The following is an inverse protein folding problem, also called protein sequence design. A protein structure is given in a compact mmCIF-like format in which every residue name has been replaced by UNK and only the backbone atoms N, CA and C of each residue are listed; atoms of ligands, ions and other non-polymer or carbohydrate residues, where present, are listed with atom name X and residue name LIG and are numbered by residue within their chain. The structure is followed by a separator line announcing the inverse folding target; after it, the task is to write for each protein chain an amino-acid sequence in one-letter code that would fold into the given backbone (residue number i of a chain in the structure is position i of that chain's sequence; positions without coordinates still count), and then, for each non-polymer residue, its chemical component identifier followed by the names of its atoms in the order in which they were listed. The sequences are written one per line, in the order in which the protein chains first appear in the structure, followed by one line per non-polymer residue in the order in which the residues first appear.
data_IF_946909058068
#
_entry.id   IF_946909058068
#
_cell.length_a   1.000
_cell.length_b   1.000
_cell.length_c   1.000
_cell.angle_alpha   90.00
_cell.angle_beta   90.00
_cell.angle_gamma   90.00
#
_symmetry.space_group_name_H-M   'P 1'
#
loop_
_entity.id
_entity.type
_entity.pdbx_description
1 polymer ?
#
# COMPACT_ATOMS: atom_id res chain seq x y z
N UNK A 1 7.88 -4.37 15.61
CA UNK A 1 6.88 -5.21 14.97
C UNK A 1 6.83 -4.61 13.48
N UNK A 2 7.26 -5.54 12.50
CA UNK A 2 7.10 -5.62 11.25
C UNK A 2 6.08 -5.85 10.79
N UNK A 3 6.13 -4.26 9.53
CA UNK A 3 4.90 -4.73 8.85
C UNK A 3 4.99 -4.11 7.30
N UNK A 4 3.84 -4.32 6.29
CA UNK A 4 4.25 -4.70 4.85
C UNK A 4 4.07 -2.75 4.31
N UNK A 5 5.00 -2.57 3.26
CA UNK A 5 4.94 -1.05 3.32
C UNK A 5 4.73 -0.98 1.64
N UNK A 6 3.57 -0.34 1.04
CA UNK A 6 3.34 -0.23 -0.58
C UNK A 6 4.21 1.31 -0.83
N UNK A 7 5.11 1.37 -1.49
CA UNK A 7 5.83 2.21 -2.05
C UNK A 7 5.56 2.75 -3.19
N UNK A 8 5.13 1.87 -4.45
CA UNK A 8 4.47 2.58 -5.53
C UNK A 8 3.29 1.84 -5.79
N UNK A 9 2.29 1.81 -7.13
CA UNK A 9 1.12 0.96 -7.49
C UNK A 9 1.56 1.35 -8.98
N UNK A 10 0.82 -0.12 -9.59
CA UNK A 10 -0.15 0.55 -10.85
C UNK A 10 -1.25 0.09 -11.42
N UNK A 11 -1.67 1.50 -11.59
CA UNK A 11 -3.05 0.92 -11.82
C UNK A 11 -3.70 0.48 -13.33
N UNK A 12 -4.63 -0.69 -12.84
CA UNK A 12 -5.15 -0.85 -14.28
C UNK A 12 -5.94 -0.02 -15.28
N UNK A 13 -5.66 0.35 -16.83
CA UNK A 13 -6.32 1.29 -17.48
C UNK A 13 -7.34 1.88 -17.37
N UNK A 14 -8.47 1.21 -17.35
CA UNK A 14 -10.11 0.94 -17.79
C UNK A 14 -10.63 1.68 -16.13
N UNK A 15 -10.31 1.10 -15.22
CA UNK A 15 -10.75 0.98 -13.71
C UNK A 15 -9.77 1.91 -13.08
N UNK A 16 -8.96 2.05 -12.99
CA UNK A 16 -8.10 3.10 -12.40
C UNK A 16 -7.76 2.30 -11.15
N UNK A 17 -7.87 1.11 -10.94
CA UNK A 17 -7.96 0.75 -9.64
C UNK A 17 -6.43 -0.28 -9.74
N UNK A 18 -5.69 -0.71 -8.52
CA UNK A 18 -4.41 -0.77 -8.39
C UNK A 18 -4.46 -1.91 -8.52
N UNK A 19 -3.74 -2.70 -9.83
CA UNK A 19 -3.62 -3.81 -10.26
C UNK A 19 -2.06 -4.58 -9.46
N UNK A 20 -1.35 -3.89 -9.20
CA UNK A 20 0.06 -4.19 -8.83
C UNK A 20 0.38 -3.13 -7.90
N UNK A 21 1.42 -3.83 -6.74
CA UNK A 21 2.15 -3.17 -5.85
C UNK A 21 3.88 -2.97 -6.30
N UNK A 22 3.85 -2.30 -5.13
CA UNK A 22 5.41 -2.54 -4.99
C UNK A 22 5.51 -2.70 -3.24
N UNK A 23 6.21 -3.90 -2.88
CA UNK A 23 5.89 -3.79 -1.27
C UNK A 23 6.56 -4.46 -0.79
N UNK A 24 7.36 -4.01 0.06
CA UNK A 24 8.69 -4.73 0.85
C UNK A 24 8.25 -4.68 2.65
N UNK A 25 9.16 -5.38 3.79
CA UNK A 25 9.31 -5.41 4.52
C UNK A 25 9.58 -4.50 5.49
N UNK A 26 9.02 -3.73 6.32
CA UNK A 26 10.12 -2.83 7.42
C UNK A 26 9.59 -2.89 9.15
N UNK A 27 10.57 -2.32 9.78
CA UNK A 27 9.71 -2.49 11.34
C UNK A 27 9.61 -0.62 11.95
N UNK A 28 8.73 -0.29 12.46
CA UNK A 28 8.16 1.27 12.44
C UNK A 28 9.56 1.59 13.65
N UNK A 29 9.70 2.81 13.07
CA UNK A 29 10.78 3.47 13.97
C UNK A 29 12.36 3.05 13.71
N UNK A 30 12.37 2.08 12.26
CA UNK A 30 13.80 1.47 12.05
C UNK A 30 14.18 1.93 10.63
N UNK A 31 14.77 3.03 10.11
CA UNK A 31 15.08 2.67 9.15
C UNK A 31 15.91 1.17 8.04
N UNK A 32 15.61 1.48 6.95
CA UNK A 32 15.67 0.39 5.99
C UNK A 32 14.86 -0.72 6.02
N UNK A 33 14.82 -1.43 4.73
CA UNK A 33 14.15 -3.05 4.83
C UNK A 33 14.39 -3.94 5.12
N UNK A 34 13.50 -4.66 6.21
CA UNK A 34 13.56 -6.40 6.73
C UNK A 34 13.50 -6.98 5.14
N UNK A 35 12.91 -6.71 4.26
CA UNK A 35 12.63 -7.23 2.83
C UNK A 35 12.44 -6.56 1.65
N UNK A 36 12.84 -6.15 0.77
CA UNK A 36 13.42 -5.19 -0.21
C UNK A 36 12.09 -5.04 -0.87
N UNK A 37 11.82 -3.89 -1.23
CA UNK A 37 10.36 -3.79 -2.09
C UNK A 37 10.17 -4.55 -3.61
N UNK A 38 9.41 -5.52 -3.44
CA UNK A 38 9.23 -6.67 -5.04
C UNK A 38 8.02 -6.47 -5.64
N UNK A 39 7.68 -6.74 -6.64
CA UNK A 39 6.14 -6.71 -7.48
C UNK A 39 5.67 -7.51 -7.12
N UNK A 40 4.29 -6.98 -6.76
CA UNK A 40 3.05 -7.75 -6.21
C UNK A 40 2.00 -8.11 -7.07
N UNK A 41 1.02 -8.98 -7.53
CA UNK A 41 -0.37 -8.50 -7.21
C UNK A 41 -0.61 -7.90 -6.50
N UNK A 42 -2.13 -7.16 -6.70
CA UNK A 42 -2.82 -6.27 -5.59
C UNK A 42 -3.67 -7.66 -4.70
N UNK A 43 -4.16 -9.01 -5.29
CA UNK A 43 -4.82 -9.99 -4.88
C UNK A 43 -3.55 -10.52 -3.70
N UNK A 44 -2.42 -10.46 -3.84
CA UNK A 44 -1.47 -10.93 -2.68
C UNK A 44 -1.39 -10.29 -1.68
N UNK A 45 -1.46 -8.75 -1.90
CA UNK A 45 -1.81 -7.83 -0.82
C UNK A 45 -3.02 -8.36 0.05
N UNK A 46 -4.22 -8.11 -0.62
CA UNK A 46 -5.20 -8.63 -0.02
C UNK A 46 -5.49 -9.56 0.76
N UNK A 47 -4.71 -11.14 0.20
CA UNK A 47 -4.96 -12.29 0.75
C UNK A 47 -3.89 -11.80 2.53
N UNK A 48 -2.87 -11.03 2.00
CA UNK A 48 -1.95 -11.06 3.24
C UNK A 48 -2.52 -9.99 4.41
N UNK A 49 -3.52 -9.12 4.04
CA UNK A 49 -4.26 -8.27 4.28
C UNK A 49 -5.78 -9.06 5.51
N UNK A 50 -5.93 -10.11 4.89
CA UNK A 50 -6.89 -10.72 5.72
C UNK A 50 -6.17 -12.04 6.68
N UNK A 51 -5.27 -12.37 6.10
CA UNK A 51 -4.03 -13.59 7.14
C UNK A 51 -3.35 -12.65 8.27
N UNK A 52 -3.88 -10.93 8.27
CA UNK A 52 -3.76 -10.38 9.91
C UNK A 52 -2.64 -9.47 9.36
N UNK A 53 -2.40 -9.25 8.27
CA UNK A 53 -0.97 -8.41 7.78
C UNK A 53 -0.93 -7.20 8.27
N UNK A 54 -0.61 -6.21 9.05
CA UNK A 54 -0.45 -4.72 9.29
C UNK A 54 -0.03 -4.67 7.34
N UNK A 55 -0.75 -3.56 6.61
CA UNK A 55 0.02 -2.81 5.44
C UNK A 55 -0.32 -1.61 5.28
N UNK A 56 0.49 -0.67 5.10
CA UNK A 56 0.53 0.37 4.90
C UNK A 56 1.21 1.13 3.66
N UNK A 57 1.03 2.39 3.35
CA UNK A 57 1.57 3.08 1.97
C UNK A 57 2.75 4.00 2.44
N UNK A 58 4.30 4.26 1.81
CA UNK A 58 4.69 5.10 1.97
C UNK A 58 5.27 5.69 0.68
N UNK A 59 5.35 7.30 1.26
CA UNK A 59 6.01 8.22 -0.18
C UNK A 59 7.58 8.54 0.52
N UNK A 60 8.43 7.59 -0.79
CA UNK A 60 9.91 8.24 0.25
C UNK A 60 10.00 9.54 -0.76
N UNK A 61 10.31 10.59 -0.27
CA UNK A 61 10.46 12.15 -0.51
C UNK A 61 12.05 12.57 -0.09
N UNK A 62 12.86 12.78 -1.05
CA UNK A 62 14.65 13.18 -0.54
C UNK A 62 14.78 11.95 0.12
N UNK A 63 14.87 10.82 0.31
CA UNK A 63 15.28 9.56 1.09
C UNK A 63 14.72 9.66 2.05
N UNK A 64 13.71 10.40 2.40
CA UNK A 64 13.07 10.04 3.69
C UNK A 64 11.49 9.46 3.82
N UNK A 65 10.98 8.69 4.38
CA UNK A 65 9.64 8.16 4.23
C UNK A 65 8.59 8.82 4.90
N UNK A 66 7.78 9.96 4.36
CA UNK A 66 7.31 10.49 5.35
C UNK A 66 5.79 10.81 5.78
N UNK A 67 4.79 9.61 4.88
CA UNK A 67 3.15 9.36 5.38
C UNK A 67 3.07 7.72 5.20
N UNK A 68 2.84 7.48 6.41
CA UNK A 68 2.37 6.06 6.37
C UNK A 68 0.74 6.04 6.49
N UNK A 69 -0.05 5.28 6.03
CA UNK A 69 -1.41 5.35 5.70
C UNK A 69 -1.52 3.98 5.46
N UNK A 70 -2.59 3.44 6.52
CA UNK A 70 -2.99 2.19 6.54
C UNK A 70 -4.08 1.88 5.26
N UNK A 71 -3.54 0.35 4.83
CA UNK A 71 -4.71 -0.17 3.78
C UNK A 71 -5.32 -1.13 4.32
N UNK A 72 -6.72 -1.09 3.57
CA UNK A 72 -7.15 -1.67 3.56
C UNK A 72 -8.27 -2.68 2.33
N UNK A 73 -9.05 -3.50 2.75
CA UNK A 73 -9.60 -3.71 1.16
C UNK A 73 -11.12 -3.62 1.41
N UNK A 74 -11.64 -3.20 0.60
CA UNK A 74 -12.87 -2.88 -0.53
C UNK A 74 -13.48 -3.84 -1.06
N UNK A 75 -14.81 -3.78 -1.05
CA UNK A 75 -15.37 -5.10 -1.83
C UNK A 75 -16.71 -3.67 -2.67
N UNK A 76 -16.38 -3.68 -3.82
CA UNK A 76 -17.26 -2.60 -4.76
C UNK A 76 -18.66 -3.42 -5.06
N UNK A 77 -19.31 -2.68 -6.05
CA UNK A 77 -21.15 -3.34 -5.72
C UNK A 77 -21.11 -4.62 -6.60
N UNK A 78 -20.04 -4.60 -7.43
CA UNK A 78 -19.89 -6.04 -8.17
C UNK A 78 -19.43 -7.04 -7.24
N UNK A 79 -19.02 -6.63 -6.05
CA UNK A 79 -18.21 -7.98 -5.23
C UNK A 79 -16.83 -8.00 -5.36
N UNK A 80 -16.37 -7.11 -6.59
CA UNK A 80 -14.67 -7.17 -6.57
C UNK A 80 -14.01 -6.64 -5.85
N UNK A 81 -12.76 -7.37 -5.04
CA UNK A 81 -11.92 -6.29 -3.75
C UNK A 81 -10.79 -5.95 -4.47
N UNK A 82 -10.93 -4.50 -3.93
CA UNK A 82 -9.76 -3.80 -4.08
C UNK A 82 -9.08 -3.17 -3.13
N UNK A 83 -7.70 -2.87 -3.18
CA UNK A 83 -7.15 -2.15 -2.27
C UNK A 83 -7.59 -0.81 -2.29
N UNK A 84 -7.68 -0.14 -1.02
CA UNK A 84 -8.23 1.19 -0.67
C UNK A 84 -6.99 1.76 0.58
N UNK A 85 -7.17 2.91 0.63
CA UNK A 85 -6.45 3.41 2.46
C UNK A 85 -7.26 3.40 3.19
N UNK A 86 -7.52 3.31 4.61
CA UNK A 86 -8.21 3.61 5.34
C UNK A 86 -8.64 4.93 5.52
N UNK A 87 -9.66 5.65 5.75
CA UNK A 87 -10.22 7.00 5.69
C UNK A 87 -9.96 7.68 6.86
N UNK A 88 -8.86 8.71 7.26
CA UNK A 88 -8.76 9.49 8.04
C UNK A 88 -8.93 10.99 7.91
N UNK A 89 -9.31 11.84 8.74
CA UNK A 89 -9.55 13.02 8.77
C UNK A 89 -8.53 13.84 8.00
N UNK A 90 -6.89 13.66 8.35
CA UNK A 90 -5.88 14.54 7.87
C UNK A 90 -5.60 14.64 6.38
N UNK A 91 -5.69 15.26 5.40
CA UNK A 91 -5.16 15.58 4.36
C UNK A 91 -4.09 16.04 3.81
N UNK A 92 -3.05 15.66 4.87
CA UNK A 92 -1.94 15.23 4.76
C UNK A 92 -1.06 13.87 4.94
N UNK A 93 -1.99 13.15 4.89
CA UNK A 93 -1.96 11.68 5.04
C UNK A 93 -1.94 11.03 3.32
N UNK A 94 -0.92 10.81 2.58
CA UNK A 94 -1.02 10.50 1.02
C UNK A 94 -1.97 9.08 0.62
N UNK A 95 -2.76 8.99 0.10
CA UNK A 95 -3.46 7.69 0.29
C UNK A 95 -2.65 6.89 -1.54
N UNK A 96 -2.74 5.63 -1.27
CA UNK A 96 -2.70 4.39 -2.02
C UNK A 96 -3.00 4.79 -3.70
N UNK A 97 -3.29 6.42 -3.71
CA UNK A 97 -3.83 6.82 -5.29
C UNK A 97 -2.57 7.73 -5.61
N UNK A 98 -2.47 8.07 -4.25
CA UNK A 98 -0.77 8.89 -4.29
C UNK A 98 0.31 8.63 -4.43
N UNK A 99 0.53 7.29 -4.70
CA UNK A 99 2.33 6.44 -4.48
C UNK A 99 2.50 6.81 -5.85
N UNK A 100 3.48 6.45 -6.44
CA UNK A 100 4.11 6.84 -7.28
C UNK A 100 3.96 5.52 -8.33
N UNK A 101 4.04 5.80 -9.52
CA UNK A 101 3.63 4.79 -10.72
C UNK A 101 4.53 3.73 -11.38
N UNK A 102 4.41 2.74 -12.05
CA UNK A 102 5.76 1.95 -12.50
C UNK A 102 5.26 1.04 -13.79
#
# INVERSE_FOLDING_TARGET
MSLYVIVAVRKEPVSGHVAYVRWGQAERGVPGWVTEPVTAAASEVIEAIKDGAEVETAISQDGMSVALRPVRVLVDDDGREHLASVPVASSTLYTLFDLPEF
#
